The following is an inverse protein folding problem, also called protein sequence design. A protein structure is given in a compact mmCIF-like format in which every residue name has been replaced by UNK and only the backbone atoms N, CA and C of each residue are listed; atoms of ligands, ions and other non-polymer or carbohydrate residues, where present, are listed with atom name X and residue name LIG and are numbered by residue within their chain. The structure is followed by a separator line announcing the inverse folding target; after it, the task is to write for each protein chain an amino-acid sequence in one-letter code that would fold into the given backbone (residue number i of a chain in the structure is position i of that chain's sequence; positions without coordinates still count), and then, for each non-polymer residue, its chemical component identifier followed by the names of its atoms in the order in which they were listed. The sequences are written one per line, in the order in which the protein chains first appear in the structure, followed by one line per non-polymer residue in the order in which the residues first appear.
data_IF_944657593300
#
_entry.id   IF_944657593300
#
_cell.length_a   1.000
_cell.length_b   1.000
_cell.length_c   1.000
_cell.angle_alpha   90.00
_cell.angle_beta   90.00
_cell.angle_gamma   90.00
#
_symmetry.space_group_name_H-M   'P 1'
#
loop_
_entity.id
_entity.type
_entity.pdbx_description
1 polymer ?
#
# COMPACT_ATOMS: atom_id res chain seq x y z
N UNK A 1 4.14 15.54 -7.51
CA UNK A 1 2.27 14.65 -7.07
C UNK A 1 1.56 15.75 -6.54
N UNK A 2 0.61 15.86 -6.40
CA UNK A 2 -0.23 16.61 -5.18
C UNK A 2 -0.88 15.23 -4.45
N UNK A 3 -1.30 15.35 -3.27
CA UNK A 3 -2.18 14.56 -2.40
C UNK A 3 -3.60 15.31 -2.25
N UNK A 4 -4.53 15.03 -3.20
CA UNK A 4 -5.80 16.13 -2.63
C UNK A 4 -7.10 15.44 -1.77
N UNK A 5 -6.56 14.42 -1.53
CA UNK A 5 -7.04 13.48 -0.19
C UNK A 5 -6.90 12.60 0.24
N UNK A 6 -6.98 12.02 1.30
CA UNK A 6 -6.99 10.87 2.58
C UNK A 6 -8.24 10.27 2.39
N UNK A 7 -8.53 8.78 2.22
CA UNK A 7 -9.69 8.49 2.95
C UNK A 7 -8.67 7.46 4.06
N UNK A 8 -9.87 6.96 4.91
CA UNK A 8 -9.62 6.10 6.56
C UNK A 8 -10.41 5.78 6.31
N UNK A 9 -10.78 4.20 7.37
CA UNK A 9 -11.59 4.00 7.55
C UNK A 9 -11.79 3.80 8.93
N UNK A 10 -10.55 4.79 9.60
CA UNK A 10 -10.80 5.46 11.25
C UNK A 10 -10.41 6.55 11.33
N UNK A 11 -10.78 7.22 11.98
CA UNK A 11 -10.43 8.97 12.20
C UNK A 11 -9.00 9.30 12.70
N UNK A 12 -8.24 8.43 13.04
CA UNK A 12 -7.23 8.39 13.72
C UNK A 12 -6.34 9.59 13.38
N UNK A 13 -6.35 9.77 11.98
CA UNK A 13 -5.43 10.52 10.88
C UNK A 13 -5.80 11.90 10.87
N UNK A 14 -7.14 12.14 11.27
CA UNK A 14 -8.09 13.22 10.57
C UNK A 14 -7.30 14.69 11.07
N UNK A 15 -6.74 14.72 12.01
CA UNK A 15 -5.51 15.87 12.56
C UNK A 15 -4.54 16.04 12.38
N UNK A 16 -4.29 14.96 11.74
CA UNK A 16 -2.73 15.09 10.69
C UNK A 16 -2.57 15.79 9.54
N UNK A 17 -3.48 15.36 8.74
CA UNK A 17 -4.18 15.48 7.25
C UNK A 17 -4.67 16.87 7.46
N UNK A 18 -5.38 17.37 8.57
CA UNK A 18 -5.31 18.70 8.68
C UNK A 18 -4.54 19.91 8.93
N UNK A 19 -3.72 19.06 9.71
CA UNK A 19 -2.21 20.41 10.04
C UNK A 19 -1.44 19.96 8.46
N UNK A 20 -1.04 19.27 7.70
CA UNK A 20 -1.13 19.70 6.26
C UNK A 20 -1.39 20.14 5.44
N UNK A 21 -3.40 20.13 5.54
CA UNK A 21 -4.09 21.36 4.83
C UNK A 21 -4.94 20.52 3.82
N UNK A 22 -4.77 19.01 3.81
CA UNK A 22 -4.91 17.56 3.34
C UNK A 22 -6.46 17.60 3.22
N UNK A 23 -7.66 17.35 2.71
CA UNK A 23 -8.69 16.96 3.37
C UNK A 23 -8.64 16.08 3.50
N UNK A 24 -9.24 15.24 4.28
CA UNK A 24 -9.77 14.10 4.92
C UNK A 24 -11.18 13.37 5.05
N UNK A 25 -11.40 12.07 4.43
CA UNK A 25 -12.68 11.38 4.79
C UNK A 25 -12.46 9.90 5.50
N UNK A 26 -13.30 10.05 6.36
CA UNK A 26 -13.46 9.08 6.98
C UNK A 26 -14.74 8.18 6.37
N UNK A 27 -14.54 6.91 5.91
CA UNK A 27 -15.10 5.62 5.30
C UNK A 27 -15.10 4.98 5.96
N UNK A 28 -15.91 4.20 7.12
CA UNK A 28 -16.14 3.36 7.46
C UNK A 28 -15.94 2.19 6.75
N UNK A 29 -15.84 0.73 6.75
CA UNK A 29 -15.65 -0.27 6.24
C UNK A 29 -16.15 -1.57 7.05
N UNK A 30 -17.33 -2.26 7.28
CA UNK A 30 -17.55 -3.48 7.57
C UNK A 30 -18.55 -4.12 6.41
N UNK A 31 -18.35 -5.61 6.71
CA UNK A 31 -18.71 -6.41 5.83
C UNK A 31 -19.93 -5.93 5.31
N UNK A 32 -20.47 -5.82 6.11
CA UNK A 32 -22.25 -5.61 5.34
C UNK A 32 -22.23 -4.25 4.76
N UNK A 33 -21.73 -3.46 4.83
CA UNK A 33 -21.39 -2.23 4.42
C UNK A 33 -20.26 -1.58 3.37
N UNK A 34 -19.64 -2.88 2.90
CA UNK A 34 -18.38 -2.67 1.90
C UNK A 34 -18.86 -2.18 0.56
N UNK A 35 -19.76 -2.61 -0.24
CA UNK A 35 -20.50 -1.94 -1.32
C UNK A 35 -20.60 -0.57 -1.79
N UNK A 36 -21.14 -0.12 -0.08
CA UNK A 36 -21.71 1.09 -0.22
C UNK A 36 -20.49 1.93 0.17
N UNK A 37 -19.62 1.78 1.05
CA UNK A 37 -18.33 2.16 1.19
C UNK A 37 -17.17 2.40 0.35
N UNK A 38 -17.05 1.42 -1.09
CA UNK A 38 -16.63 1.42 -2.13
C UNK A 38 -16.95 2.53 -2.77
N UNK A 39 -18.77 2.26 -2.89
CA UNK A 39 -19.49 3.38 -4.12
C UNK A 39 -18.84 4.59 -2.97
N UNK A 40 -19.12 5.26 -1.89
CA UNK A 40 -18.44 6.19 -1.62
C UNK A 40 -17.04 6.82 -1.75
N UNK A 41 -16.12 6.01 -1.76
CA UNK A 41 -14.70 5.65 -2.56
C UNK A 41 -14.31 6.45 -3.82
N UNK A 42 -15.44 5.60 -4.60
CA UNK A 42 -15.34 5.88 -6.16
C UNK A 42 -15.72 7.33 -6.38
N UNK A 43 -17.03 7.93 -5.65
CA UNK A 43 -17.82 8.70 -5.91
C UNK A 43 -16.37 10.03 -5.32
N UNK A 44 -15.77 9.82 -4.09
CA UNK A 44 -14.65 10.89 -3.59
C UNK A 44 -13.34 10.90 -5.15
N UNK A 45 -12.98 9.85 -5.45
CA UNK A 45 -12.11 10.02 -6.08
C UNK A 45 -12.60 10.64 -7.29
N UNK A 46 -13.66 10.64 -8.11
CA UNK A 46 -14.19 11.04 -9.29
C UNK A 46 -14.61 12.38 -9.22
N UNK A 47 -15.17 13.19 -7.99
CA UNK A 47 -15.44 14.40 -7.57
C UNK A 47 -14.14 15.36 -7.09
N UNK A 48 -12.67 14.16 -6.70
CA UNK A 48 -11.91 15.32 -6.63
C UNK A 48 -10.97 15.19 -7.73
N UNK A 49 -11.38 14.47 -8.87
CA UNK A 49 -10.02 14.10 -9.97
C UNK A 49 -8.75 12.92 -9.39
N UNK A 50 -8.92 12.69 -9.10
CA UNK A 50 -7.96 11.32 -8.67
C UNK A 50 -7.71 10.38 -9.81
N UNK A 51 -6.18 10.75 -10.25
CA UNK A 51 -5.64 9.77 -11.03
C UNK A 51 -4.87 8.53 -10.62
N UNK A 52 -4.68 8.30 -9.31
CA UNK A 52 -3.87 7.36 -8.63
C UNK A 52 -3.95 6.96 -7.18
N UNK A 53 -4.65 6.00 -6.55
CA UNK A 53 -4.94 5.30 -5.79
C UNK A 53 -3.78 4.83 -4.76
N UNK A 54 -3.30 5.37 -4.01
CA UNK A 54 -2.18 4.57 -3.04
C UNK A 54 -2.77 3.81 -1.81
N UNK A 55 -2.73 2.17 -1.49
CA UNK A 55 -3.25 1.60 -0.40
C UNK A 55 -2.06 1.57 0.56
N UNK A 56 -1.89 2.05 1.98
CA UNK A 56 -1.40 2.30 2.98
C UNK A 56 -1.45 1.56 4.07
N UNK A 57 -1.25 0.42 4.72
CA UNK A 57 -2.05 -0.30 5.82
C UNK A 57 -3.58 -0.34 5.86
N UNK A 58 -4.25 -0.82 4.51
CA UNK A 58 -5.17 -0.59 4.44
C UNK A 58 -5.24 -2.32 4.18
N UNK A 59 -6.31 -3.15 4.87
CA UNK A 59 -5.80 -4.41 5.48
C UNK A 59 -7.70 -4.97 4.61
N UNK A 60 -8.36 -4.32 3.54
CA UNK A 60 -9.30 -4.70 2.56
C UNK A 60 -8.69 -4.49 1.73
N UNK A 61 -9.54 -6.16 0.56
CA UNK A 61 -9.70 -6.10 -0.43
C UNK A 61 -10.38 -5.64 -1.67
N UNK A 62 -9.91 -5.03 -2.34
CA UNK A 62 -11.14 -4.02 -3.52
C UNK A 62 -11.80 -5.02 -4.21
N UNK A 63 -12.85 -4.66 -4.34
CA UNK A 63 -13.51 -5.85 -5.62
C UNK A 63 -13.85 -5.29 -6.46
N UNK A 64 -14.00 -6.65 -7.93
CA UNK A 64 -13.34 -6.57 -8.99
C UNK A 64 -13.96 -5.10 -9.79
N UNK A 65 -15.77 -4.51 -9.24
CA UNK A 65 -16.00 -3.73 -9.59
C UNK A 65 -15.91 -2.68 -9.36
N UNK A 66 -14.54 -2.35 -8.21
CA UNK A 66 -14.04 -1.27 -8.08
C UNK A 66 -12.84 -1.31 -8.75
N UNK A 67 -12.17 -2.03 -9.20
CA UNK A 67 -10.67 -2.32 -9.85
C UNK A 67 -11.05 -1.62 -11.08
N UNK A 68 -12.05 -2.26 -11.87
CA UNK A 68 -12.86 -1.79 -12.98
C UNK A 68 -12.83 -0.53 -13.21
N UNK A 69 -13.37 -0.17 -12.43
CA UNK A 69 -13.55 1.54 -12.39
C UNK A 69 -12.59 2.47 -12.18
N UNK A 70 -11.49 1.86 -11.50
CA UNK A 70 -10.22 2.66 -11.14
C UNK A 70 -9.01 1.46 -10.86
N UNK A 71 -8.03 1.04 -12.09
CA UNK A 71 -7.53 0.38 -12.43
C UNK A 71 -5.75 0.74 -11.35
N UNK A 72 -6.02 1.94 -11.67
CA UNK A 72 -4.73 2.57 -11.15
C UNK A 72 -4.26 2.66 -9.42
N UNK A 73 -4.33 1.44 -8.51
CA UNK A 73 -4.25 1.58 -7.40
C UNK A 73 -2.78 0.91 -7.43
N UNK A 74 -1.58 1.33 -6.91
CA UNK A 74 -0.21 1.13 -5.88
C UNK A 74 -0.81 0.68 -4.35
N UNK A 75 -0.45 -0.97 -4.02
CA UNK A 75 -0.16 -0.95 -2.53
C UNK A 75 1.49 -0.98 -1.90
N UNK A 76 1.23 -0.65 -0.54
CA UNK A 76 2.62 -0.99 -0.18
C UNK A 76 2.36 -2.06 0.65
N UNK A 77 3.25 -3.05 0.68
CA UNK A 77 2.94 -4.07 1.67
C UNK A 77 3.94 -4.25 2.34
N UNK A 78 3.92 -4.59 3.60
CA UNK A 78 5.11 -4.79 4.62
C UNK A 78 5.99 -6.20 4.53
N UNK A 79 5.73 -6.47 3.79
CA UNK A 79 6.92 -7.69 3.53
C UNK A 79 7.58 -8.04 2.43
N UNK A 80 9.00 -8.96 2.02
CA UNK A 80 9.55 -8.87 1.07
C UNK A 80 8.64 -10.04 0.10
N UNK A 81 7.36 -9.70 -0.52
CA UNK A 81 6.58 -10.91 -1.70
C UNK A 81 7.26 -11.62 -2.45
N UNK A 82 7.24 -13.10 -2.18
CA UNK A 82 5.57 -13.75 -1.43
C UNK A 82 6.09 -14.01 -0.14
N UNK A 83 6.90 -13.60 0.58
CA UNK A 83 6.90 -13.71 1.80
C UNK A 83 6.09 -13.22 3.13
N UNK A 84 5.98 -13.99 4.33
CA UNK A 84 5.57 -13.46 5.23
C UNK A 84 4.30 -12.48 4.62
N UNK A 85 3.24 -12.96 4.35
CA UNK A 85 1.85 -12.14 3.33
C UNK A 85 1.04 -12.60 5.02
N UNK A 86 -0.08 -11.74 5.35
CA UNK A 86 -0.88 -11.73 6.12
C UNK A 86 -0.51 -10.56 7.48
N UNK A 87 -1.05 -10.95 8.36
CA UNK A 87 -1.07 -9.97 9.59
C UNK A 87 0.20 -10.65 10.34
N UNK A 88 1.01 -9.56 11.07
CA UNK A 88 2.14 -9.73 12.33
C UNK A 88 3.38 -10.06 11.33
N UNK A 89 3.78 -9.64 10.44
CA UNK A 89 4.56 -10.34 9.65
C UNK A 89 6.25 -9.85 10.40
N UNK A 90 6.51 -9.00 10.86
CA UNK A 90 7.34 -8.50 11.75
C UNK A 90 7.94 -9.26 13.04
N UNK A 91 6.70 -9.98 13.64
CA UNK A 91 6.74 -10.93 14.13
C UNK A 91 6.92 -12.30 14.14
N UNK A 92 6.39 -12.36 13.22
CA UNK A 92 7.31 -13.65 12.66
C UNK A 92 8.42 -14.20 11.90
N UNK A 93 8.71 -13.06 11.57
CA UNK A 93 9.78 -12.47 10.69
C UNK A 93 11.51 -13.08 12.17
N UNK A 94 11.04 -12.29 13.15
CA UNK A 94 11.89 -12.49 14.04
C UNK A 94 11.99 -13.21 15.03
N UNK A 95 10.66 -14.75 15.14
CA UNK A 95 10.74 -15.80 15.86
C UNK A 95 10.85 -16.80 14.55
N UNK A 96 11.01 -16.51 13.43
CA UNK A 96 11.95 -17.18 12.07
C UNK A 96 13.38 -16.69 12.32
N UNK A 97 13.85 -15.72 12.96
CA UNK A 97 15.36 -15.38 12.94
C UNK A 97 15.58 -15.46 11.34
N UNK A 98 14.77 -14.28 10.99
CA UNK A 98 15.22 -14.23 9.64
C UNK A 98 16.34 -12.69 9.34
N UNK A 99 17.41 -13.22 8.38
CA UNK A 99 18.55 -11.84 8.19
C UNK A 99 18.01 -10.71 7.55
N UNK A 100 16.99 -10.55 6.75
CA UNK A 100 16.50 -9.54 6.13
C UNK A 100 14.82 -9.50 6.06
N UNK A 101 14.60 -8.26 6.27
CA UNK A 101 13.17 -7.91 6.52
C UNK A 101 12.89 -6.96 4.92
N UNK A 102 11.84 -6.70 4.36
CA UNK A 102 11.73 -5.68 2.96
C UNK A 102 10.56 -5.25 3.29
N UNK A 103 9.96 -4.92 2.22
CA UNK A 103 8.46 -4.19 1.55
C UNK A 103 8.39 -4.54 0.57
N UNK A 104 7.33 -4.13 -0.33
CA UNK A 104 7.28 -4.32 -1.61
C UNK A 104 5.80 -3.42 -2.15
N UNK A 105 6.14 -2.63 -3.24
CA UNK A 105 5.28 -2.17 -3.56
C UNK A 105 4.67 -2.61 -4.69
N UNK A 106 3.44 -2.66 -5.43
CA UNK A 106 2.77 -3.53 -6.04
C UNK A 106 2.01 -2.94 -6.49
N UNK A 107 1.16 -2.85 -7.98
CA UNK A 107 -0.11 -3.02 -8.27
C UNK A 107 -1.05 -3.69 -7.37
N UNK A 108 -2.53 -3.02 -7.64
CA UNK A 108 -3.56 -4.07 -6.58
C UNK A 108 -4.33 -4.72 -7.97
N UNK A 109 -4.79 -5.92 -7.37
CA UNK A 109 -5.86 -6.94 -8.52
C UNK A 109 -6.38 -7.61 -7.56
N UNK A 110 -7.26 -8.53 -8.27
CA UNK A 110 -8.09 -9.23 -7.39
C UNK A 110 -7.87 -10.06 -6.20
N UNK A 111 -6.45 -10.67 -6.48
CA UNK A 111 -6.13 -11.49 -5.69
C UNK A 111 -5.35 -10.54 -4.55
N UNK A 112 -5.48 -11.23 -3.01
CA UNK A 112 -4.44 -10.13 -1.95
C UNK A 112 -2.87 -10.48 -2.50
N UNK A 113 -2.34 -9.13 -2.75
CA UNK A 113 -0.65 -9.23 -2.42
C UNK A 113 -0.17 -9.75 -2.91
N UNK A 114 -0.97 -10.15 -4.56
CA UNK A 114 -0.38 -11.22 -5.96
C UNK A 114 -0.11 -10.08 -7.14
N UNK A 115 -0.36 -8.63 -7.43
CA UNK A 115 -0.34 -8.19 -8.04
C UNK A 115 0.78 -8.06 -8.60
N UNK A 116 1.08 -7.36 -9.42
CA UNK A 116 2.62 -6.97 -10.50
C UNK A 116 3.25 -6.00 -9.72
N UNK A 117 4.59 -6.77 -9.07
CA UNK A 117 5.63 -5.88 -8.40
C UNK A 117 6.33 -5.06 -8.75
N UNK A 118 6.35 -3.65 -8.33
CA UNK A 118 6.74 -2.62 -9.03
C UNK A 118 8.21 -2.10 -8.32
N UNK A 119 8.52 -1.95 -7.16
CA UNK A 119 9.86 -2.38 -6.37
C UNK A 119 9.53 -2.95 -4.67
N UNK A 120 10.61 -3.63 -4.80
CA UNK A 120 10.98 -4.06 -3.49
C UNK A 120 12.35 -3.35 -3.06
N UNK A 121 11.92 -3.30 -1.57
CA UNK A 121 13.52 -2.44 -0.73
C UNK A 121 13.12 -3.64 0.63
N UNK A 122 15.06 -3.96 1.16
CA UNK A 122 14.99 -5.11 1.77
C UNK A 122 16.12 -4.32 2.72
N UNK A 123 16.24 -4.80 4.33
CA UNK A 123 16.92 -4.69 5.03
C UNK A 123 17.52 -5.50 6.15
N UNK A 124 18.50 -5.42 6.20
CA UNK A 124 19.46 -6.30 6.93
C UNK A 124 18.72 -6.23 8.58
N UNK A 125 18.92 -7.61 9.10
CA UNK A 125 18.35 -7.67 10.76
C UNK A 125 18.87 -8.67 11.78
N UNK A 126 19.67 -8.39 12.22
CA UNK A 126 20.90 -9.31 13.46
C UNK A 126 19.91 -10.05 14.70
N UNK A 127 20.65 -10.76 15.28
CA UNK A 127 20.38 -11.56 16.60
C UNK A 127 19.76 -10.37 17.44
N UNK A 128 20.82 -9.26 17.01
CA UNK A 128 20.68 -8.13 18.36
C UNK A 128 19.00 -7.35 18.31
N UNK A 129 18.66 -7.14 17.36
CA UNK A 129 17.12 -6.50 17.05
C UNK A 129 16.12 -6.79 17.74
N UNK A 130 15.41 -6.28 18.21
CA UNK A 130 13.44 -6.69 18.74
C UNK A 130 12.64 -6.39 17.87
N UNK A 131 11.55 -7.11 17.72
CA UNK A 131 10.69 -6.57 16.94
C UNK A 131 10.50 -5.21 16.64
N UNK A 132 10.32 -4.09 18.10
CA UNK A 132 10.28 -2.71 17.57
C UNK A 132 11.47 -2.41 16.64
N UNK A 133 12.64 -3.47 16.57
CA UNK A 133 13.80 -2.49 15.53
C UNK A 133 13.06 -3.02 13.82
N UNK A 134 12.88 -4.16 13.95
CA UNK A 134 12.14 -4.73 12.99
C UNK A 134 11.06 -3.91 12.00
N UNK A 135 10.03 -3.68 13.11
CA UNK A 135 8.76 -2.66 13.14
C UNK A 135 9.48 -1.39 12.49
N UNK A 136 10.36 -0.82 13.16
CA UNK A 136 11.25 0.50 12.67
C UNK A 136 11.72 0.58 11.37
N UNK A 137 12.60 -0.70 10.88
CA UNK A 137 13.16 -0.64 9.82
C UNK A 137 12.27 -1.26 8.87
N UNK A 138 11.11 -1.97 9.08
CA UNK A 138 10.34 -1.71 7.95
C UNK A 138 9.61 -0.97 7.50
N UNK A 139 9.49 0.27 8.43
CA UNK A 139 8.55 1.20 8.33
C UNK A 139 9.45 1.97 7.24
N UNK A 140 10.86 2.09 7.53
CA UNK A 140 11.65 3.16 6.66
C UNK A 140 11.52 2.49 5.14
N UNK A 141 11.90 0.97 5.05
CA UNK A 141 11.99 0.08 3.82
C UNK A 141 10.73 0.51 2.90
N UNK A 142 9.34 0.31 3.75
CA UNK A 142 7.98 1.02 3.19
C UNK A 142 7.97 2.08 2.09
N UNK A 143 8.23 3.24 3.20
CA UNK A 143 8.22 4.75 2.60
C UNK A 143 9.98 5.14 1.57
N UNK A 144 10.61 4.14 1.60
CA UNK A 144 11.50 3.76 0.35
C UNK A 144 10.86 3.34 -0.96
N UNK A 145 10.54 2.19 -0.56
CA UNK A 145 9.61 1.26 -1.98
C UNK A 145 8.75 2.21 -2.07
N UNK A 146 7.50 2.66 -1.95
CA UNK A 146 6.21 3.14 -1.82
C UNK A 146 7.19 4.66 -3.06
N UNK A 147 7.81 5.10 -1.98
CA UNK A 147 8.55 6.51 -3.25
C UNK A 147 9.01 6.09 -4.18
N UNK A 148 9.98 4.82 -4.45
CA UNK A 148 10.51 4.72 -5.99
C UNK A 148 9.48 4.10 -6.71
N UNK A 149 8.02 3.12 -6.28
CA UNK A 149 7.39 2.66 -6.94
C UNK A 149 6.68 3.33 -7.62
N UNK A 150 6.13 5.07 -6.97
CA UNK A 150 5.34 6.35 -7.49
C UNK A 150 6.00 6.79 -8.12
N UNK A 151 7.65 7.25 -8.28
CA UNK A 151 8.35 7.77 -9.01
C UNK A 151 8.15 7.38 -10.68
N UNK A 152 8.12 5.98 -10.47
CA UNK A 152 8.58 5.18 -11.35
C UNK A 152 7.18 4.97 -12.54
N UNK A 153 5.99 5.10 -11.33
CA UNK A 153 4.64 4.72 -12.35
C UNK A 153 4.18 6.37 -12.75
N UNK A 154 4.30 7.44 -12.05
CA UNK A 154 4.28 9.11 -12.20
C UNK A 154 5.25 9.10 -13.79
N UNK A 155 6.54 8.60 -13.94
CA UNK A 155 7.36 8.90 -15.10
C UNK A 155 6.82 7.94 -16.32
N UNK A 156 5.91 7.26 -16.29
CA UNK A 156 5.45 6.07 -16.84
C UNK A 156 6.83 5.07 -17.19
N UNK A 157 7.81 4.62 -16.59
CA UNK A 157 8.35 4.51 -16.44
C UNK A 157 8.41 2.39 -16.22
N UNK A 158 7.25 2.16 -15.95
CA UNK A 158 6.15 1.17 -15.60
C UNK A 158 5.94 0.32 -16.76
N UNK A 159 5.99 -0.49 -17.47
CA UNK A 159 5.09 -1.84 -18.32
C UNK A 159 4.75 -2.67 -17.82
N UNK A 160 3.03 -3.00 -17.21
CA UNK A 160 3.16 -4.15 -17.08
C UNK A 160 2.91 -5.45 -18.36
N UNK A 161 3.34 -6.57 -17.83
CA UNK A 161 3.23 -7.49 -19.13
C UNK A 161 3.19 -9.00 -18.44
N UNK A 162 2.36 -9.45 -18.84
CA UNK A 162 1.60 -10.70 -18.31
C UNK A 162 1.73 -11.52 -17.06
N UNK A 163 1.20 -10.14 -16.34
CA UNK A 163 1.60 -10.45 -14.98
C UNK A 163 2.55 -10.15 -13.89
N UNK A 164 3.60 -9.44 -14.35
CA UNK A 164 4.89 -8.82 -14.24
C UNK A 164 5.17 -7.70 -14.66
N UNK A 165 6.25 -7.09 -13.54
CA UNK A 165 6.53 -5.78 -14.25
C UNK A 165 7.60 -5.33 -15.38
N UNK A 166 7.80 -4.89 -16.18
CA UNK A 166 9.18 -4.33 -16.64
C UNK A 166 9.35 -2.68 -16.16
N UNK A 167 10.86 -2.65 -15.60
CA UNK A 167 10.66 -1.54 -15.11
C UNK A 167 12.14 -0.64 -15.62
N UNK A 168 12.15 0.64 -16.30
CA UNK A 168 12.89 1.76 -17.42
C UNK A 168 13.30 2.33 -16.39
N UNK A 169 14.75 2.39 -15.69
CA UNK A 169 15.14 3.12 -15.03
C UNK A 169 16.66 3.46 -15.32
#
# INVERSE_FOLDING_TARGET
MQVPLVIANHPDLEQLCRGFGVPFFCVPVIPVSKPEAEFTILRLLVEHGIQLVVLAKYMQVLSSGFLERFPDVINIHHSFLPAFKGAQPYHRAWERGVKLIGATAHYVTEDLDDGPIIEQTTVHVSHRDEVSDLIRKGRDTERLALARALRLHLRRQVMVYRGRTAVFA
#
